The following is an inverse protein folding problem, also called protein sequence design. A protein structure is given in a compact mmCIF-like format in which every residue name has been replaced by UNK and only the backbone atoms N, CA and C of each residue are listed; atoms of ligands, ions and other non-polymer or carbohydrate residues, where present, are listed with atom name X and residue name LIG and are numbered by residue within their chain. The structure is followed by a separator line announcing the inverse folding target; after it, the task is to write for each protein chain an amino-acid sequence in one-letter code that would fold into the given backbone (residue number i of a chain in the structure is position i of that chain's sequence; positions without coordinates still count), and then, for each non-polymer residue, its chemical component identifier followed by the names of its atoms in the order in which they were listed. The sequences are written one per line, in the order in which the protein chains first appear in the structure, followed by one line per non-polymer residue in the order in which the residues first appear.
data_IF_870344095543
#
_entry.id   IF_870344095543
#
_cell.length_a   1.000
_cell.length_b   1.000
_cell.length_c   1.000
_cell.angle_alpha   90.00
_cell.angle_beta   90.00
_cell.angle_gamma   90.00
#
_symmetry.space_group_name_H-M   'P 1'
#
loop_
_entity.id
_entity.type
_entity.pdbx_description
1 polymer ?
#
# COMPACT_ATOMS: atom_id res chain seq x y z
N UNK A 1 -29.69 -11.27 10.90
CA UNK A 1 -30.96 -10.21 10.40
C UNK A 1 -30.19 -9.50 11.87
N UNK A 2 -29.12 -8.63 11.27
CA UNK A 2 -28.29 -7.92 12.28
C UNK A 2 -28.52 -6.32 12.39
N UNK A 3 -28.93 -5.90 13.73
CA UNK A 3 -29.40 -4.72 13.86
C UNK A 3 -28.52 -3.57 13.27
N UNK A 4 -29.32 -2.63 12.55
CA UNK A 4 -28.40 -1.89 11.94
C UNK A 4 -28.01 -1.09 13.02
N UNK A 5 -27.00 -1.10 13.15
CA UNK A 5 -26.32 -0.17 14.09
C UNK A 5 -26.41 1.06 14.53
N UNK A 6 -26.73 1.68 16.10
CA UNK A 6 -27.18 2.76 15.91
C UNK A 6 -26.12 4.16 16.01
N UNK A 7 -26.57 4.95 15.45
CA UNK A 7 -26.12 6.35 14.83
C UNK A 7 -26.04 7.14 15.37
N UNK A 8 -24.92 7.25 16.01
CA UNK A 8 -24.18 8.60 16.84
C UNK A 8 -24.79 9.56 16.56
N UNK A 9 -24.98 10.46 16.94
CA UNK A 9 -25.41 12.19 16.24
C UNK A 9 -24.38 12.67 17.47
N UNK A 10 -23.63 13.35 16.86
CA UNK A 10 -22.72 14.69 17.97
C UNK A 10 -22.68 15.74 17.05
N UNK A 11 -22.94 17.01 18.25
CA UNK A 11 -22.77 18.38 17.74
C UNK A 11 -21.67 18.76 18.47
N UNK A 12 -20.52 19.89 18.13
CA UNK A 12 -20.14 21.14 19.17
C UNK A 12 -20.75 21.61 19.81
N UNK A 13 -20.70 21.79 21.17
CA UNK A 13 -21.15 22.85 21.90
C UNK A 13 -20.69 24.18 21.82
N UNK A 14 -21.82 24.93 21.77
CA UNK A 14 -22.19 26.43 21.38
C UNK A 14 -20.47 27.28 21.92
N UNK A 15 -19.91 26.79 23.15
CA UNK A 15 -18.51 27.59 23.51
C UNK A 15 -17.32 27.43 22.08
N UNK A 16 -17.74 25.92 21.97
CA UNK A 16 -16.45 25.26 21.23
C UNK A 16 -17.14 26.14 19.54
N UNK A 17 -18.35 25.94 19.39
CA UNK A 17 -18.91 26.28 17.84
C UNK A 17 -18.50 28.08 17.32
N UNK A 18 -18.38 28.52 18.29
CA UNK A 18 -17.87 29.79 17.81
C UNK A 18 -16.51 29.91 17.93
N UNK A 19 -15.46 29.21 18.59
CA UNK A 19 -14.23 29.22 18.42
C UNK A 19 -13.70 28.44 17.22
N UNK A 20 -14.56 27.07 16.74
CA UNK A 20 -14.22 26.65 15.44
C UNK A 20 -14.52 27.54 13.92
N UNK A 21 -15.80 28.63 14.01
CA UNK A 21 -16.36 28.99 13.04
C UNK A 21 -14.69 30.52 13.04
N UNK A 22 -14.79 31.19 13.71
CA UNK A 22 -13.61 32.29 13.88
C UNK A 22 -12.23 31.21 13.43
N UNK A 23 -12.09 30.14 13.62
CA UNK A 23 -10.89 29.73 12.94
C UNK A 23 -10.82 29.09 11.37
N UNK A 24 -12.13 28.69 10.89
CA UNK A 24 -12.76 28.36 10.15
C UNK A 24 -12.51 29.89 9.10
N UNK A 25 -12.96 31.02 9.45
CA UNK A 25 -12.59 32.01 9.02
C UNK A 25 -11.15 32.67 8.53
N UNK A 26 -10.54 31.98 9.35
CA UNK A 26 -9.11 32.54 9.24
C UNK A 26 -8.51 31.59 8.44
N UNK A 27 -8.59 30.25 8.33
CA UNK A 27 -8.14 29.36 7.24
C UNK A 27 -8.73 29.75 5.82
N UNK A 28 -9.92 30.18 5.78
CA UNK A 28 -10.28 30.51 3.98
C UNK A 28 -10.02 31.76 3.91
N UNK A 29 -9.49 32.66 4.58
CA UNK A 29 -8.80 34.11 4.77
C UNK A 29 -7.40 33.82 3.99
N UNK A 30 -6.75 32.98 4.81
CA UNK A 30 -5.31 32.68 4.54
C UNK A 30 -5.21 31.23 3.12
N UNK A 31 -6.27 31.26 2.74
CA UNK A 31 -6.82 30.29 1.56
C UNK A 31 -5.94 28.63 1.70
N UNK A 32 -6.01 28.02 3.11
CA UNK A 32 -5.47 26.86 3.70
C UNK A 32 -5.52 25.57 2.36
N UNK A 33 -6.74 25.56 2.25
CA UNK A 33 -7.16 24.24 1.38
C UNK A 33 -5.95 24.44 -0.07
N UNK A 34 -6.13 25.79 -0.83
CA UNK A 34 -5.26 25.72 -1.88
C UNK A 34 -3.87 25.36 -1.71
N UNK A 35 -3.64 25.95 -0.79
CA UNK A 35 -2.19 26.19 -0.08
C UNK A 35 -2.10 24.71 0.39
N UNK A 36 -2.45 23.76 0.89
CA UNK A 36 -2.56 22.17 0.92
C UNK A 36 -2.40 21.48 -0.42
N UNK A 37 -3.69 22.17 -1.44
CA UNK A 37 -3.09 21.33 -3.00
C UNK A 37 -2.06 21.80 -3.56
N UNK A 38 -1.19 23.25 -3.21
CA UNK A 38 -0.38 23.78 -3.71
C UNK A 38 0.96 22.91 -3.14
N UNK A 39 0.92 21.71 -2.15
CA UNK A 39 2.19 21.27 -1.05
C UNK A 39 2.88 22.60 -0.81
N UNK A 40 2.23 23.57 0.22
CA UNK A 40 2.99 24.84 0.53
C UNK A 40 3.19 24.39 1.87
N UNK A 41 4.78 24.28 2.00
CA UNK A 41 5.45 23.80 3.21
C UNK A 41 5.36 24.43 4.33
N UNK A 42 5.15 25.65 4.29
CA UNK A 42 4.71 26.45 5.23
C UNK A 42 3.78 26.66 5.90
N UNK A 43 2.75 26.00 5.69
CA UNK A 43 1.40 25.20 6.65
C UNK A 43 1.91 24.24 7.40
N UNK A 44 3.27 23.68 7.74
CA UNK A 44 3.62 22.55 8.21
C UNK A 44 4.87 23.09 9.57
N UNK A 45 5.33 23.81 9.04
CA UNK A 45 6.56 24.95 10.04
C UNK A 45 7.59 25.31 9.11
N UNK A 46 7.75 25.10 7.58
CA UNK A 46 8.47 25.95 6.80
C UNK A 46 9.11 24.80 5.71
N UNK A 47 9.86 24.76 5.01
CA UNK A 47 10.96 23.90 3.83
C UNK A 47 11.69 23.47 4.76
N UNK A 48 11.56 21.60 4.65
CA UNK A 48 12.32 20.77 5.62
C UNK A 48 12.49 19.84 4.44
N UNK A 49 13.06 18.58 4.99
CA UNK A 49 13.06 17.40 4.09
C UNK A 49 12.10 16.46 4.14
N UNK A 50 11.65 16.81 5.08
CA UNK A 50 10.35 15.64 5.95
C UNK A 50 9.25 16.16 5.43
N UNK A 51 8.57 17.64 4.81
CA UNK A 51 7.58 18.04 4.59
C UNK A 51 7.57 18.39 3.00
N UNK A 52 8.28 19.22 2.54
CA UNK A 52 8.22 19.28 0.64
C UNK A 52 8.09 17.74 -0.10
N UNK A 53 8.71 17.52 0.25
CA UNK A 53 9.19 15.54 -0.60
C UNK A 53 8.01 14.62 -0.03
N UNK A 54 7.41 14.64 0.64
CA UNK A 54 6.05 13.76 1.32
C UNK A 54 4.67 14.03 1.09
N UNK A 55 4.27 15.05 0.60
CA UNK A 55 2.99 15.40 0.17
C UNK A 55 2.09 14.62 -1.23
N UNK A 56 3.09 14.02 -1.90
CA UNK A 56 2.81 13.03 -3.00
C UNK A 56 1.30 12.36 -2.74
N UNK A 57 0.92 12.54 -1.34
CA UNK A 57 -0.31 11.45 -1.10
C UNK A 57 -1.40 12.28 -1.14
N UNK A 58 -1.42 13.74 -1.80
CA UNK A 58 -2.57 14.55 -2.06
C UNK A 58 -3.09 13.90 -3.06
N UNK A 59 -2.31 13.46 -4.37
CA UNK A 59 -3.23 13.58 -5.68
C UNK A 59 -2.85 12.15 -6.14
N UNK A 60 -2.29 11.41 -4.95
CA UNK A 60 -2.40 9.92 -5.55
C UNK A 60 -3.13 9.12 -5.87
N UNK A 61 -4.42 8.92 -5.74
CA UNK A 61 -5.59 8.65 -5.75
C UNK A 61 -5.82 9.08 -7.71
N UNK A 62 -5.84 10.35 -7.87
CA UNK A 62 -5.99 10.49 -9.53
C UNK A 62 -5.08 10.25 -10.30
N UNK A 63 -3.69 10.03 -10.06
CA UNK A 63 -2.31 9.37 -10.60
C UNK A 63 -2.44 7.84 -10.53
N UNK A 64 -2.51 7.09 -9.76
CA UNK A 64 -3.09 5.49 -9.50
C UNK A 64 -4.28 5.63 -10.50
N UNK A 65 -5.35 5.78 -10.57
CA UNK A 65 -6.94 5.77 -12.17
C UNK A 65 -5.79 6.04 -13.42
N UNK A 66 -5.26 6.37 -13.40
CA UNK A 66 -4.39 6.43 -14.98
C UNK A 66 -3.56 5.64 -15.13
N UNK A 67 -3.18 4.11 -14.26
CA UNK A 67 -2.23 3.18 -14.44
C UNK A 67 -3.27 1.98 -13.97
N UNK A 68 -4.52 2.24 -13.37
CA UNK A 68 -5.34 0.79 -12.80
C UNK A 68 -5.43 -0.12 -13.70
N UNK A 69 -5.89 0.75 -15.42
CA UNK A 69 -6.11 -1.07 -16.12
C UNK A 69 -4.68 -1.65 -16.18
N UNK A 70 -3.56 -1.31 -16.17
CA UNK A 70 -2.28 -1.80 -16.48
C UNK A 70 -2.02 -2.75 -14.62
N UNK A 71 -2.15 -2.58 -13.93
CA UNK A 71 -2.45 -3.22 -12.88
C UNK A 71 -3.68 -4.49 -13.02
N UNK A 72 -4.96 -3.94 -13.25
CA UNK A 72 -6.24 -4.88 -13.36
C UNK A 72 -5.37 -6.66 -14.67
N UNK A 73 -5.17 -5.66 -15.60
CA UNK A 73 -4.12 -6.72 -16.68
C UNK A 73 -3.51 -7.63 -16.48
N UNK A 74 -1.98 -7.11 -15.06
CA UNK A 74 -1.09 -7.53 -14.30
C UNK A 74 -1.98 -9.21 -13.44
N UNK A 75 -2.87 -8.23 -12.63
CA UNK A 75 -3.56 -9.20 -12.31
C UNK A 75 -4.67 -9.92 -12.76
N UNK A 76 -5.03 -10.11 -13.96
CA UNK A 76 -5.94 -11.29 -14.90
C UNK A 76 -4.39 -12.26 -15.96
N UNK A 77 -3.08 -11.66 -16.04
CA UNK A 77 -2.19 -12.88 -15.91
C UNK A 77 -1.93 -13.51 -14.84
N UNK A 78 -1.86 -12.99 -13.67
CA UNK A 78 -1.67 -13.84 -12.67
C UNK A 78 -2.49 -15.11 -12.13
N UNK A 79 -4.10 -14.36 -12.30
CA UNK A 79 -5.33 -15.45 -12.25
C UNK A 79 -4.91 -16.30 -13.36
N UNK A 80 -4.73 -16.57 -14.59
CA UNK A 80 -5.14 -17.13 -15.81
C UNK A 80 -3.62 -17.90 -15.89
N UNK A 81 -2.49 -17.51 -15.49
CA UNK A 81 -1.70 -18.51 -14.92
C UNK A 81 -1.56 -19.85 -13.52
N UNK A 82 -3.07 -19.52 -12.95
CA UNK A 82 -3.23 -20.68 -12.15
C UNK A 82 -2.87 -20.41 -10.76
N UNK A 83 -2.17 -19.05 -10.33
CA UNK A 83 -1.72 -18.84 -8.56
C UNK A 83 -3.19 -18.66 -7.95
N UNK A 84 -2.82 -18.92 -6.73
CA UNK A 84 -4.03 -18.76 -6.12
C UNK A 84 -4.01 -18.05 -4.55
N UNK A 85 -2.82 -17.97 -4.33
CA UNK A 85 -2.41 -17.07 -3.28
C UNK A 85 -1.30 -15.92 -3.24
N UNK A 86 -1.31 -15.14 -2.79
CA UNK A 86 -0.60 -13.98 -2.88
C UNK A 86 0.11 -13.63 -1.21
N UNK A 87 1.47 -13.70 -1.43
CA UNK A 87 2.15 -13.90 -0.18
C UNK A 87 3.16 -12.14 0.18
N UNK A 88 2.86 -11.83 0.61
CA UNK A 88 3.08 -9.92 0.90
C UNK A 88 4.03 -10.45 1.94
N UNK A 89 5.62 -9.92 1.72
CA UNK A 89 6.65 -9.65 2.69
C UNK A 89 6.90 -8.46 2.36
N UNK A 90 6.69 -7.98 3.65
CA UNK A 90 7.15 -6.12 4.16
C UNK A 90 6.53 -5.92 5.61
N UNK A 91 7.55 -4.87 6.20
CA UNK A 91 7.08 -4.33 7.38
C UNK A 91 6.36 -2.91 7.49
N UNK A 92 5.86 -2.90 8.49
CA UNK A 92 5.36 -1.50 9.00
C UNK A 92 4.37 -0.68 7.58
N UNK A 93 4.40 0.23 7.08
CA UNK A 93 3.48 0.82 6.06
C UNK A 93 3.75 0.19 5.18
N UNK A 94 4.45 -0.91 5.05
CA UNK A 94 3.99 -1.63 3.88
C UNK A 94 3.57 -2.88 3.75
N UNK A 95 2.65 -3.17 4.77
CA UNK A 95 2.27 -4.46 5.63
C UNK A 95 0.78 -3.92 5.66
N UNK A 96 0.78 -2.86 6.30
CA UNK A 96 -0.66 -2.24 7.46
C UNK A 96 -1.73 -2.26 7.03
N UNK A 97 -1.27 -1.31 5.79
CA UNK A 97 -2.62 -1.16 5.06
C UNK A 97 -3.11 -2.21 4.27
N UNK A 98 -2.15 -2.73 3.31
CA UNK A 98 -2.69 -4.29 2.62
C UNK A 98 -3.71 -4.86 3.71
N UNK A 99 -2.94 -5.04 5.50
CA UNK A 99 -3.70 -5.73 6.22
C UNK A 99 -5.39 -5.68 6.30
N UNK A 100 -5.60 -4.14 6.67
CA UNK A 100 -6.62 -3.39 7.13
C UNK A 100 -7.20 -3.90 6.02
N UNK A 101 -7.27 -3.67 4.48
CA UNK A 101 -8.05 -4.25 3.32
C UNK A 101 -8.43 -5.42 3.59
N UNK A 102 -7.25 -6.70 3.66
CA UNK A 102 -7.27 -7.69 3.52
C UNK A 102 -8.74 -8.12 4.59
N UNK A 103 -8.72 -7.77 6.05
CA UNK A 103 -9.71 -7.68 7.23
C UNK A 103 -11.22 -7.37 6.77
N UNK A 104 -11.18 -6.00 6.12
CA UNK A 104 -12.19 -5.40 6.01
C UNK A 104 -13.17 -6.14 4.21
N UNK A 105 -12.69 -6.51 3.81
CA UNK A 105 -13.02 -6.62 2.12
C UNK A 105 -13.26 -8.01 1.97
N UNK A 106 -14.25 -8.43 2.00
CA UNK A 106 -14.87 -9.93 1.75
C UNK A 106 -14.88 -10.46 0.51
N UNK A 107 -13.66 -10.33 -0.69
CA UNK A 107 -13.25 -10.92 -1.94
C UNK A 107 -12.12 -11.55 -2.03
N UNK A 108 -12.07 -12.76 -3.00
CA UNK A 108 -11.34 -13.76 -2.97
C UNK A 108 -11.27 -14.20 -4.21
N UNK A 109 -10.23 -13.17 -5.44
CA UNK A 109 -9.27 -13.01 -6.14
C UNK A 109 -8.13 -14.67 -5.69
N UNK A 110 -7.57 -13.83 -5.16
CA UNK A 110 -5.97 -15.19 -4.57
C UNK A 110 -6.57 -14.76 -2.98
N UNK A 111 -5.84 -15.33 -2.30
CA UNK A 111 -5.63 -15.20 -1.07
C UNK A 111 -4.56 -14.77 -0.73
N UNK A 112 -4.96 -13.54 -0.01
CA UNK A 112 -3.63 -12.43 0.61
C UNK A 112 -3.38 -13.50 1.76
N UNK A 113 -1.49 -13.19 1.77
CA UNK A 113 -1.41 -13.61 3.56
C UNK A 113 -0.59 -12.51 3.55
N UNK A 114 0.05 -11.75 4.63
CA UNK A 114 0.75 -10.81 5.21
C UNK A 114 1.91 -11.58 5.83
N UNK A 115 3.49 -11.48 5.72
CA UNK A 115 4.17 -11.57 6.53
C UNK A 115 5.06 -10.69 7.20
N UNK A 116 4.91 -9.91 8.32
CA UNK A 116 5.74 -8.80 8.55
C UNK A 116 6.03 -9.15 10.26
N UNK A 117 6.59 -10.40 10.25
CA UNK A 117 7.29 -10.83 11.22
C UNK A 117 8.41 -11.76 11.29
N UNK A 118 9.67 -11.30 11.15
CA UNK A 118 10.71 -12.12 11.10
C UNK A 118 10.89 -13.74 12.37
N UNK A 119 9.85 -13.40 12.96
CA UNK A 119 9.43 -15.08 13.80
C UNK A 119 9.26 -15.79 13.42
N UNK A 120 9.60 -17.32 13.78
CA UNK A 120 10.17 -18.45 13.33
C UNK A 120 8.91 -19.31 12.86
N UNK A 121 7.96 -18.73 13.89
CA UNK A 121 6.71 -19.48 13.71
C UNK A 121 5.39 -18.65 12.83
N UNK A 122 5.76 -16.97 13.06
CA UNK A 122 5.27 -16.46 11.60
C UNK A 122 5.74 -17.20 10.29
N UNK A 123 6.84 -17.11 9.89
CA UNK A 123 6.85 -17.42 8.50
C UNK A 123 6.80 -19.13 8.33
N UNK A 124 6.65 -19.85 9.56
CA UNK A 124 6.25 -21.16 9.14
C UNK A 124 4.76 -21.53 9.07
N UNK A 125 3.97 -20.30 9.73
CA UNK A 125 2.82 -20.53 9.66
C UNK A 125 2.10 -20.33 8.35
N UNK A 126 2.95 -19.24 7.94
CA UNK A 126 2.98 -18.72 6.35
C UNK A 126 3.21 -20.19 5.25
N UNK A 127 4.14 -20.77 5.21
CA UNK A 127 4.59 -22.02 4.64
C UNK A 127 3.35 -23.07 4.58
N UNK A 128 2.98 -23.28 6.07
CA UNK A 128 1.69 -24.49 6.18
C UNK A 128 0.30 -24.06 5.47
N UNK A 129 0.42 -22.38 5.13
CA UNK A 129 -1.04 -21.96 4.45
C UNK A 129 -0.84 -21.83 3.14
N UNK A 130 0.08 -21.86 2.61
CA UNK A 130 0.44 -21.74 0.81
C UNK A 130 0.60 -22.93 0.09
N UNK A 131 0.21 -22.93 -1.28
CA UNK A 131 1.52 -23.78 -2.11
C UNK A 131 2.52 -22.87 -2.61
N UNK A 132 3.24 -23.27 -2.47
CA UNK A 132 4.58 -22.56 -2.53
C UNK A 132 4.33 -22.32 -4.60
N UNK A 133 4.20 -23.62 -5.33
CA UNK A 133 4.20 -23.52 -6.54
C UNK A 133 2.95 -22.36 -7.03
N UNK A 134 1.83 -22.35 -6.27
CA UNK A 134 0.41 -21.61 -6.43
C UNK A 134 0.59 -20.26 -6.00
N UNK A 135 1.81 -19.88 -5.39
CA UNK A 135 1.95 -18.43 -4.55
C UNK A 135 2.89 -17.03 -5.27
N UNK A 136 2.01 -15.83 -5.89
CA UNK A 136 2.73 -14.83 -5.94
C UNK A 136 3.54 -14.48 -4.43
N UNK A 137 4.64 -14.25 -4.96
CA UNK A 137 4.97 -13.20 -3.64
C UNK A 137 5.51 -11.74 -3.93
N UNK A 138 5.13 -10.71 -3.28
CA UNK A 138 5.05 -9.26 -3.25
C UNK A 138 6.33 -9.01 -2.28
N UNK A 139 7.17 -8.25 -2.65
CA UNK A 139 7.96 -7.95 -2.13
C UNK A 139 8.03 -6.68 -1.71
N UNK A 140 7.61 -5.73 -1.11
CA UNK A 140 7.55 -4.77 -0.62
C UNK A 140 8.19 -3.55 0.64
N UNK A 141 8.87 -3.21 0.19
CA UNK A 141 9.74 -1.78 0.86
C UNK A 141 10.42 -0.77 -0.04
N UNK A 142 9.84 0.43 0.13
CA UNK A 142 10.33 1.63 0.05
C UNK A 142 11.76 1.99 0.12
N UNK A 143 12.59 1.69 0.94
CA UNK A 143 14.00 1.75 0.88
C UNK A 143 14.75 0.77 -0.47
N UNK A 144 14.23 -0.65 -0.44
CA UNK A 144 14.39 -1.84 -0.76
C UNK A 144 15.63 -2.36 -0.24
N UNK A 145 15.95 -2.14 1.60
CA UNK A 145 17.00 -2.22 2.17
C UNK A 145 16.01 -2.89 3.80
N UNK A 146 15.28 -3.05 3.89
CA UNK A 146 14.44 -3.33 4.60
C UNK A 146 15.19 -4.61 4.97
N UNK A 147 16.00 -5.02 5.93
CA UNK A 147 16.58 -6.66 6.11
C UNK A 147 15.77 -7.79 6.69
N UNK A 148 14.44 -7.08 7.28
CA UNK A 148 13.37 -8.55 7.64
C UNK A 148 12.59 -8.71 6.08
N UNK A 149 12.57 -7.60 5.36
CA UNK A 149 12.24 -7.89 3.91
C UNK A 149 12.25 -8.42 2.83
N UNK A 150 14.34 -8.40 3.36
CA UNK A 150 14.78 -9.10 1.83
C UNK A 150 15.61 -10.16 2.43
N UNK A 151 15.17 -10.42 4.36
CA UNK A 151 15.21 -12.10 4.40
C UNK A 151 14.14 -12.96 4.18
N UNK A 152 12.96 -13.18 3.42
CA UNK A 152 11.89 -12.97 3.42
C UNK A 152 11.85 -13.57 2.06
N UNK A 153 12.69 -12.80 1.29
CA UNK A 153 12.28 -12.07 -0.21
C UNK A 153 13.36 -13.57 -0.29
N UNK A 154 14.94 -13.81 0.19
CA UNK A 154 15.95 -14.63 -0.10
C UNK A 154 15.47 -16.14 0.57
N UNK A 155 14.41 -15.88 1.89
CA UNK A 155 13.81 -17.32 1.96
C UNK A 155 12.92 -18.15 0.60
N UNK A 156 12.04 -17.39 0.73
CA UNK A 156 10.85 -17.59 -0.83
C UNK A 156 11.88 -17.83 -2.18
N UNK A 157 12.50 -17.24 -2.35
CA UNK A 157 13.10 -17.35 -3.65
C UNK A 157 13.82 -18.70 -4.00
N UNK A 158 14.12 -18.67 -2.83
CA UNK A 158 15.24 -20.22 -2.54
C UNK A 158 14.00 -21.68 -2.78
N UNK A 159 13.19 -21.00 -1.93
CA UNK A 159 12.04 -22.43 -2.31
C UNK A 159 11.43 -22.15 -3.28
N UNK A 160 10.97 -21.78 -4.12
CA UNK A 160 10.73 -21.19 -5.70
C UNK A 160 11.75 -21.62 -6.89
N UNK A 161 13.08 -22.60 -6.21
CA UNK A 161 14.24 -22.76 -6.61
C UNK A 161 14.84 -21.38 -7.83
N UNK A 162 14.70 -20.46 -7.37
CA UNK A 162 14.83 -19.02 -7.97
C UNK A 162 14.05 -19.04 -9.36
N UNK A 163 12.83 -18.92 -9.04
CA UNK A 163 11.48 -18.52 -9.77
C UNK A 163 11.14 -17.45 -9.68
N UNK A 164 11.99 -16.62 -10.56
CA UNK A 164 11.84 -14.96 -10.35
C UNK A 164 9.93 -14.34 -10.47
N UNK A 165 10.09 -15.57 -12.04
CA UNK A 165 8.83 -14.84 -12.50
C UNK A 165 7.10 -15.37 -10.97
N UNK A 166 7.31 -15.87 -9.89
CA UNK A 166 6.79 -15.70 -8.75
C UNK A 166 6.83 -14.54 -7.91
N UNK A 167 7.69 -13.59 -8.29
CA UNK A 167 8.06 -12.73 -7.39
C UNK A 167 7.55 -11.14 -8.05
N UNK A 168 7.26 -10.04 -7.73
CA UNK A 168 6.84 -8.96 -8.02
C UNK A 168 7.71 -7.59 -6.66
N UNK A 169 8.00 -6.52 -7.12
CA UNK A 169 8.68 -5.80 -6.37
C UNK A 169 8.06 -4.76 -6.33
N UNK A 170 7.22 -4.16 -5.03
CA UNK A 170 6.81 -2.78 -4.65
C UNK A 170 7.85 -1.89 -4.20
N UNK A 171 8.24 -0.99 -4.35
CA UNK A 171 9.51 -0.16 -4.56
C UNK A 171 9.48 1.67 -5.01
N UNK A 172 10.79 2.14 -4.22
CA UNK A 172 10.85 3.19 -4.94
C UNK A 172 12.10 2.99 -6.08
N UNK A 173 11.52 3.85 -7.35
CA UNK A 173 12.86 3.73 -8.23
C UNK A 173 14.45 3.89 -8.10
N UNK A 174 14.97 3.07 -8.56
CA UNK A 174 16.79 2.79 -7.99
C UNK A 174 16.98 2.45 -6.49
N UNK A 175 15.95 2.03 -6.08
CA UNK A 175 16.31 1.12 -4.71
C UNK A 175 16.71 -0.05 -4.72
N UNK A 176 17.27 -0.61 -3.57
CA UNK A 176 18.22 -1.92 -3.54
C UNK A 176 17.54 -3.30 -3.96
N UNK A 177 16.05 -2.59 -3.48
CA UNK A 177 14.85 -4.01 -4.28
C UNK A 177 14.81 -3.85 -5.72
N UNK A 178 14.64 -2.23 -6.12
CA UNK A 178 14.28 -2.43 -7.78
C UNK A 178 16.03 -3.33 -8.56
N UNK A 179 16.74 -2.79 -8.02
CA UNK A 179 18.11 -3.96 -8.48
C UNK A 179 17.93 -5.28 -8.39
N UNK A 180 17.80 -5.83 -6.92
CA UNK A 180 17.67 -7.39 -6.97
C UNK A 180 16.68 -7.67 -7.55
N UNK A 181 15.24 -7.22 -8.43
CA UNK A 181 14.52 -7.57 -8.91
C UNK A 181 14.67 -7.67 -10.18
N UNK A 182 15.53 -6.84 -10.72
CA UNK A 182 16.39 -6.84 -12.25
C UNK A 182 16.85 -8.18 -12.32
N UNK A 183 18.46 -8.14 -11.52
CA UNK A 183 19.25 -9.61 -11.00
C UNK A 183 18.41 -10.82 -11.17
N UNK A 184 17.11 -10.90 -10.12
CA UNK A 184 16.73 -12.10 -9.96
C UNK A 184 15.22 -12.33 -10.88
N UNK A 185 15.26 -11.36 -12.75
CA UNK A 185 14.05 -11.85 -12.94
C UNK A 185 12.83 -11.77 -12.61
N UNK A 186 12.31 -10.56 -11.42
CA UNK A 186 11.35 -10.65 -11.34
C UNK A 186 10.28 -10.71 -12.19
N UNK A 187 9.43 -11.26 -11.95
CA UNK A 187 7.68 -10.46 -12.87
C UNK A 187 7.62 -9.04 -13.19
N UNK A 188 7.83 -8.42 -12.52
CA UNK A 188 7.22 -6.99 -12.13
C UNK A 188 7.66 -6.20 -11.29
N UNK A 189 8.19 -4.94 -11.65
CA UNK A 189 8.74 -3.88 -10.27
C UNK A 189 7.45 -2.72 -10.79
N UNK A 190 6.72 -2.46 -9.51
CA UNK A 190 5.88 -1.70 -9.14
C UNK A 190 6.76 -0.52 -8.67
N UNK A 191 7.31 0.79 -9.38
CA UNK A 191 7.79 1.47 -8.98
C UNK A 191 6.97 2.54 -7.94
N UNK A 192 7.08 3.43 -6.99
CA UNK A 192 6.22 4.06 -5.82
C UNK A 192 6.68 5.65 -6.32
N UNK A 193 5.92 6.73 -6.08
CA UNK A 193 6.02 8.12 -5.53
C UNK A 193 6.75 8.00 -4.78
N UNK A 194 8.31 8.60 -4.70
CA UNK A 194 9.42 8.60 -3.42
C UNK A 194 8.74 9.87 -2.74
N UNK A 195 7.83 10.84 -3.59
CA UNK A 195 7.06 11.89 -2.23
C UNK A 195 6.08 11.20 -1.25
N UNK A 196 5.84 9.69 -1.62
CA UNK A 196 4.82 9.68 -0.18
C UNK A 196 5.56 8.56 0.82
N UNK A 197 5.20 9.27 2.14
CA UNK A 197 5.71 8.78 3.15
C UNK A 197 4.94 6.99 3.16
N UNK A 198 5.66 6.15 4.04
CA UNK A 198 5.26 4.90 4.00
C UNK A 198 4.21 4.57 4.90
N UNK A 199 3.43 5.40 5.73
CA UNK A 199 2.54 5.46 6.18
C UNK A 199 1.04 6.14 5.69
N UNK A 200 1.25 6.57 4.28
CA UNK A 200 0.70 7.06 3.54
C UNK A 200 0.42 6.51 2.20
N UNK A 201 1.10 5.35 1.74
CA UNK A 201 1.19 4.62 0.88
C UNK A 201 0.14 4.06 -0.05
N UNK A 202 -1.23 3.60 1.20
CA UNK A 202 -2.25 2.99 0.72
C UNK A 202 -3.04 2.92 -0.03
N UNK A 203 -2.69 4.10 -0.73
CA UNK A 203 -3.54 4.08 -2.09
C UNK A 203 -2.24 4.28 -3.06
N UNK A 204 -1.31 3.87 -2.97
CA UNK A 204 -0.39 3.58 -4.33
C UNK A 204 0.06 1.95 -4.11
N UNK A 205 1.08 1.97 -4.80
CA UNK A 205 1.29 0.47 -5.47
C UNK A 205 1.28 -0.48 -4.19
N UNK A 206 1.94 0.35 -3.49
CA UNK A 206 1.95 -0.54 -1.70
C UNK A 206 0.82 -1.14 -1.21
N UNK A 207 -0.63 -0.33 -1.59
CA UNK A 207 -1.88 -0.95 -1.33
C UNK A 207 -2.69 -1.58 -2.11
N UNK A 208 -2.42 -0.82 -3.36
CA UNK A 208 -3.44 -1.27 -4.28
C UNK A 208 -2.56 -2.50 -5.44
N UNK A 209 -1.38 -3.00 -5.24
CA UNK A 209 -0.91 -4.27 -5.82
C UNK A 209 -1.51 -5.49 -4.81
N UNK A 210 -1.13 -5.52 -4.17
CA UNK A 210 -2.07 -6.47 -2.80
C UNK A 210 -3.76 -6.65 -2.72
N UNK A 211 -3.82 -5.73 -2.83
CA UNK A 211 -5.62 -5.17 -2.77
C UNK A 211 -6.64 -5.85 -4.14
N UNK A 212 -5.71 -5.04 -5.24
CA UNK A 212 -5.94 -5.73 -7.15
C UNK A 212 -5.77 -7.31 -6.81
N UNK A 213 -4.78 -7.69 -6.19
CA UNK A 213 -4.62 -9.29 -5.87
C UNK A 213 -5.84 -9.87 -5.46
N UNK A 214 -6.56 -9.65 -4.14
CA UNK A 214 -7.61 -10.23 -3.63
C UNK A 214 -8.80 -10.33 -3.85
N UNK A 215 -8.94 -9.33 -5.25
CA UNK A 215 -9.73 -8.95 -6.20
C UNK A 215 -10.59 -8.23 -5.62
N UNK A 216 -9.81 -6.70 -4.44
CA UNK A 216 -10.45 -5.85 -4.65
C UNK A 216 -10.96 -5.03 -5.72
N UNK A 217 -11.98 -3.96 -5.62
CA UNK A 217 -12.26 -3.43 -6.31
C UNK A 217 -11.38 -1.65 -6.26
N UNK A 218 -10.66 -1.74 -6.90
CA UNK A 218 -9.36 -0.64 -6.74
C UNK A 218 -9.75 0.21 -7.56
N UNK A 219 -10.36 0.47 -8.59
CA UNK A 219 -11.27 1.94 -9.31
C UNK A 219 -12.10 2.06 -7.89
N UNK A 220 -12.90 1.61 -7.63
CA UNK A 220 -14.04 1.96 -7.09
C UNK A 220 -13.35 2.60 -5.56
N UNK A 221 -11.99 1.65 -4.93
CA UNK A 221 -11.84 2.15 -3.75
C UNK A 221 -10.64 3.68 -4.26
N UNK A 222 -10.39 3.71 -5.68
CA UNK A 222 -9.55 5.09 -6.17
C UNK A 222 -10.81 6.27 -5.82
N UNK A 223 -11.51 6.13 -6.58
CA UNK A 223 -13.01 7.03 -7.00
C UNK A 223 -13.78 7.29 -5.22
N UNK A 224 -13.06 6.59 -4.23
CA UNK A 224 -14.55 7.20 -2.97
C UNK A 224 -14.41 8.05 -2.20
#
# INVERSE_FOLDING_TARGET
MSDPGERVEAALGDELSGAVDARREVARDQGVVARIWERDAVLWGGPGPEIGDRLGWLDIADRQLESVDDLLAFVDSVESEGFTHAALLGMGGSSLGPEVIRRSCARRALTLHVLDSTHPDAVHALEEAIDVERTIFVVSSKSGGTVETLSHMRHFYERTQGNGEQFVAVTDPGSGLAQKAAERSFRRVFENDPDIGGRYSVLSCFGLVPAALMGVDVRALLES
#
